data_IF_279098823846
#
_entry.id   IF_279098823846
#
_cell.length_a   1.000
_cell.length_b   1.000
_cell.length_c   1.000
_cell.angle_alpha   90.00
_cell.angle_beta   90.00
_cell.angle_gamma   90.00
#
_symmetry.space_group_name_H-M   'P 1'
#
loop_
_entity.id
_entity.type
_entity.pdbx_description
1 polymer ?
#
# COMPACT_ATOMS: atom_id res chain seq x y z
N UNK A 1 -7.68 69.33 25.26
CA UNK A 1 -6.35 68.59 25.40
C UNK A 1 -7.92 67.43 24.72
N UNK A 2 -7.74 67.63 23.70
CA UNK A 2 -8.91 66.68 22.44
C UNK A 2 -7.58 66.03 21.31
N UNK A 3 -7.66 64.80 21.48
CA UNK A 3 -7.15 64.30 20.95
C UNK A 3 -8.44 63.22 19.69
N UNK A 4 -8.18 63.54 18.65
CA UNK A 4 -9.27 63.29 17.73
C UNK A 4 -8.69 62.56 17.21
N UNK A 5 -9.71 61.17 17.70
CA UNK A 5 -9.40 59.51 17.05
C UNK A 5 -9.87 60.00 15.85
N UNK A 6 -9.44 60.00 14.59
CA UNK A 6 -9.28 59.77 13.24
C UNK A 6 -9.91 58.48 12.98
N UNK A 7 -10.51 58.33 12.29
CA UNK A 7 -11.42 56.87 11.20
C UNK A 7 -10.30 56.29 11.36
N UNK A 8 -9.36 55.25 11.64
CA UNK A 8 -8.39 54.10 11.11
C UNK A 8 -8.96 53.70 10.00
N UNK A 9 -9.14 53.81 8.72
CA UNK A 9 -9.61 52.90 7.95
C UNK A 9 -8.68 51.62 8.20
N UNK A 10 -9.65 50.30 8.33
CA UNK A 10 -9.39 49.31 8.86
C UNK A 10 -9.33 48.05 7.47
N UNK A 11 -9.54 48.55 5.98
CA UNK A 11 -9.36 47.81 5.21
C UNK A 11 -8.09 47.12 4.96
N UNK A 12 -7.02 47.83 5.31
CA UNK A 12 -5.38 47.09 5.34
C UNK A 12 -5.22 45.77 5.74
N UNK A 13 -5.77 46.22 7.32
CA UNK A 13 -5.91 45.30 8.13
C UNK A 13 -6.53 43.46 7.83
N UNK A 14 -7.88 44.17 7.08
CA UNK A 14 -8.76 42.77 6.18
C UNK A 14 -7.76 42.55 5.17
N UNK A 15 -7.30 42.91 4.44
CA UNK A 15 -6.76 42.61 2.92
C UNK A 15 -5.49 41.52 3.79
N UNK A 16 -4.36 42.18 4.98
CA UNK A 16 -3.35 41.12 5.95
C UNK A 16 -4.38 39.77 6.63
N UNK A 17 -5.65 39.76 6.81
CA UNK A 17 -6.07 38.69 7.46
C UNK A 17 -6.70 37.64 6.26
N UNK A 18 -7.46 38.44 5.50
CA UNK A 18 -7.64 37.26 4.18
C UNK A 18 -6.20 36.68 3.61
N UNK A 19 -5.19 37.24 3.44
CA UNK A 19 -3.84 37.15 2.67
C UNK A 19 -2.88 35.96 3.94
N UNK A 20 -3.53 35.80 4.79
CA UNK A 20 -3.14 34.84 5.93
C UNK A 20 -4.25 34.15 6.06
N UNK A 21 -5.51 33.89 6.08
CA UNK A 21 -6.45 32.68 6.46
C UNK A 21 -6.28 32.37 4.55
N UNK A 22 -6.23 33.07 4.16
CA UNK A 22 -6.42 32.33 2.59
C UNK A 22 -5.51 30.96 2.34
N UNK A 23 -4.69 30.86 2.94
CA UNK A 23 -4.17 29.55 2.32
C UNK A 23 -4.39 28.08 3.45
N UNK A 24 -4.86 28.62 4.27
CA UNK A 24 -5.53 27.89 5.33
C UNK A 24 -6.67 27.19 4.60
N UNK A 25 -7.73 28.33 4.74
CA UNK A 25 -8.67 27.82 4.28
C UNK A 25 -8.70 26.94 3.14
N UNK A 26 -8.28 27.59 2.07
CA UNK A 26 -8.25 26.63 0.80
C UNK A 26 -7.61 25.33 0.92
N UNK A 27 -6.32 24.83 2.28
CA UNK A 27 -5.92 24.14 2.24
C UNK A 27 -7.19 22.94 2.80
N UNK A 28 -7.79 23.15 3.65
CA UNK A 28 -8.95 22.41 4.39
C UNK A 28 -9.87 22.22 3.15
N UNK A 29 -10.91 23.20 2.54
CA UNK A 29 -11.83 22.98 1.40
C UNK A 29 -10.79 22.20 0.49
N UNK A 30 -9.93 22.26 -0.35
CA UNK A 30 -9.35 21.17 -1.22
C UNK A 30 -8.93 19.86 -0.29
N UNK A 31 -8.62 19.24 1.10
CA UNK A 31 -8.47 18.24 1.21
C UNK A 31 -9.91 17.76 1.77
N UNK A 32 -10.89 18.25 2.24
CA UNK A 32 -11.98 17.61 2.16
C UNK A 32 -13.21 17.49 1.35
N UNK A 33 -13.03 18.65 0.33
CA UNK A 33 -13.95 18.74 -0.56
C UNK A 33 -13.51 17.94 -2.12
N UNK A 34 -12.05 17.77 -2.48
CA UNK A 34 -11.04 17.25 -3.51
C UNK A 34 -10.57 16.28 -3.41
N UNK A 35 -10.64 15.03 -2.22
CA UNK A 35 -10.08 13.90 -2.17
C UNK A 35 -9.98 13.29 -3.24
N UNK A 36 -8.68 12.58 -3.80
CA UNK A 36 -8.74 12.13 -5.56
C UNK A 36 -9.08 10.82 -5.11
N UNK A 37 -10.10 9.63 -5.51
CA UNK A 37 -10.56 8.87 -5.41
C UNK A 37 -9.74 7.97 -5.53
N UNK A 38 -8.78 7.61 -5.82
CA UNK A 38 -7.90 6.52 -5.89
C UNK A 38 -6.76 6.64 -5.38
N UNK A 39 -6.54 5.49 -4.35
CA UNK A 39 -5.19 5.11 -3.65
C UNK A 39 -4.55 4.84 -4.41
N UNK A 40 -2.91 4.92 -4.58
CA UNK A 40 -1.97 4.55 -5.27
C UNK A 40 -2.05 2.99 -5.26
N UNK A 41 -2.55 2.35 -4.38
CA UNK A 41 -2.65 0.77 -4.11
C UNK A 41 -3.37 -0.04 -4.61
N UNK A 42 -3.08 -0.83 -4.81
CA UNK A 42 -3.52 -2.00 -5.64
C UNK A 42 -4.32 -3.19 -4.90
N UNK A 43 -2.94 -3.69 -3.62
CA UNK A 43 -3.36 -4.28 -2.55
C UNK A 43 -4.64 -3.76 -1.55
N UNK A 44 -4.83 -4.28 -0.83
CA UNK A 44 -5.74 -4.00 -0.14
C UNK A 44 -4.47 -3.72 1.70
N UNK A 45 -4.25 -3.22 2.58
CA UNK A 45 -3.47 -3.02 3.48
C UNK A 45 -4.07 -3.56 4.86
N UNK A 46 -3.00 -4.69 5.24
CA UNK A 46 -3.38 -5.84 6.15
C UNK A 46 -2.55 -5.52 7.22
N UNK A 47 -1.70 -5.60 7.08
CA UNK A 47 -0.24 -5.20 8.11
C UNK A 47 -0.29 -5.92 9.42
N UNK A 48 -0.44 -7.15 9.67
CA UNK A 48 -0.57 -8.09 10.81
C UNK A 48 0.68 -9.00 10.50
N UNK A 49 1.27 -9.68 11.67
CA UNK A 49 2.43 -10.49 11.88
C UNK A 49 1.60 -11.90 11.17
N UNK A 50 2.43 -12.57 10.26
CA UNK A 50 1.64 -14.30 9.95
C UNK A 50 1.72 -15.03 10.49
N UNK A 51 0.24 -15.36 11.48
CA UNK A 51 -0.03 -16.06 12.56
C UNK A 51 0.89 -17.80 12.20
N UNK A 52 1.07 -18.27 13.09
CA UNK A 52 1.63 -19.74 13.12
C UNK A 52 1.74 -20.42 12.25
N UNK A 53 2.05 -20.26 10.81
CA UNK A 53 2.14 -21.36 9.99
C UNK A 53 3.45 -21.88 9.98
N UNK A 54 3.06 -23.34 9.57
CA UNK A 54 4.53 -24.11 9.64
C UNK A 54 5.77 -23.82 8.96
N UNK A 55 6.45 -22.86 9.37
CA UNK A 55 7.41 -22.21 8.72
C UNK A 55 8.61 -22.46 7.42
N UNK A 56 8.00 -23.95 6.97
CA UNK A 56 8.72 -24.75 6.60
C UNK A 56 9.32 -24.43 5.13
N UNK A 57 9.75 -23.73 5.06
CA UNK A 57 10.81 -23.53 3.26
C UNK A 57 10.34 -21.69 3.32
N UNK A 58 10.09 -21.15 4.83
CA UNK A 58 10.13 -19.67 4.41
C UNK A 58 11.31 -19.10 3.94
N UNK A 59 11.29 -18.09 2.96
CA UNK A 59 12.42 -17.22 3.29
C UNK A 59 13.07 -16.16 4.24
N UNK A 60 13.91 -16.61 5.20
CA UNK A 60 14.56 -15.67 5.75
C UNK A 60 14.95 -14.82 5.02
N UNK A 61 14.68 -13.38 5.35
CA UNK A 61 15.08 -12.21 5.14
C UNK A 61 14.63 -11.60 3.63
N UNK A 62 13.79 -12.09 3.12
CA UNK A 62 13.06 -11.82 1.67
C UNK A 62 12.16 -12.00 1.76
N UNK A 63 11.28 -11.34 0.40
CA UNK A 63 9.74 -10.97 0.75
C UNK A 63 9.05 -12.29 -0.74
N UNK A 64 8.13 -12.50 0.08
CA UNK A 64 7.48 -13.54 -0.36
C UNK A 64 5.60 -13.07 -1.10
N UNK A 65 5.60 -13.86 -2.31
CA UNK A 65 4.15 -13.76 -2.15
C UNK A 65 3.90 -14.98 -1.85
N UNK A 66 2.56 -14.91 -0.78
CA UNK A 66 2.36 -16.31 -0.01
C UNK A 66 0.68 -16.61 -1.03
N UNK A 67 0.48 -17.92 -1.19
CA UNK A 67 -0.70 -18.17 -1.52
C UNK A 67 -1.38 -19.79 -0.72
N UNK A 68 -2.58 -19.18 -0.36
CA UNK A 68 -3.16 -20.65 0.71
C UNK A 68 -3.89 -21.39 -0.18
N UNK A 69 -4.01 -22.76 0.35
CA UNK A 69 -4.66 -23.63 0.65
C UNK A 69 -3.81 -24.98 0.33
N UNK A 70 -5.30 -26.14 0.91
CA UNK A 70 -4.77 -27.24 1.15
C UNK A 70 -4.36 -28.06 -0.32
N UNK A 71 -5.13 -27.90 -1.51
CA UNK A 71 -4.54 -28.36 -2.95
C UNK A 71 -4.36 -27.25 -4.00
N UNK A 72 -4.77 -28.37 -5.03
CA UNK A 72 -4.59 -27.00 -6.28
C UNK A 72 -5.35 -27.68 -7.12
N UNK A 73 -6.38 -26.71 -7.25
CA UNK A 73 -7.37 -26.72 -7.76
C UNK A 73 -7.20 -25.39 -9.33
N UNK A 74 -8.28 -25.79 -10.19
CA UNK A 74 -7.49 -24.88 -11.77
C UNK A 74 -7.87 -22.69 -10.94
N UNK A 75 -8.43 -22.47 -9.56
CA UNK A 75 -8.03 -21.04 -9.28
C UNK A 75 -6.03 -20.73 -8.77
N UNK A 76 -6.65 -21.67 -7.96
CA UNK A 76 -4.71 -22.08 -7.49
C UNK A 76 -3.95 -22.43 -8.55
N UNK A 77 -4.47 -23.01 -9.71
CA UNK A 77 -3.34 -23.29 -10.69
C UNK A 77 -2.94 -21.20 -11.04
N UNK A 78 -4.45 -20.67 -12.01
CA UNK A 78 -4.06 -19.42 -11.78
C UNK A 78 -3.20 -18.63 -11.34
N UNK A 79 -3.44 -18.82 -9.59
CA UNK A 79 -2.54 -17.93 -8.83
C UNK A 79 -1.24 -18.18 -8.91
N UNK A 80 -0.80 -19.46 -9.16
CA UNK A 80 0.54 -19.75 -8.83
C UNK A 80 1.10 -19.09 -10.29
N UNK A 81 0.64 -19.29 -11.73
CA UNK A 81 1.07 -18.83 -12.52
C UNK A 81 1.14 -17.27 -12.61
N UNK A 82 0.00 -16.87 -12.07
CA UNK A 82 -0.01 -15.34 -11.95
C UNK A 82 1.20 -14.88 -11.49
N UNK A 83 1.49 -15.36 -10.00
CA UNK A 83 2.67 -15.10 -9.00
C UNK A 83 4.17 -15.50 -9.79
N UNK A 84 3.96 -16.26 -10.64
CA UNK A 84 5.40 -16.79 -11.25
C UNK A 84 5.40 -15.26 -12.31
N UNK A 85 4.32 -14.88 -12.96
CA UNK A 85 4.33 -14.11 -14.31
C UNK A 85 5.28 -12.57 -13.28
N UNK A 86 4.89 -12.78 -12.27
CA UNK A 86 4.82 -11.39 -11.44
C UNK A 86 6.00 -11.54 -10.84
N UNK A 87 6.40 -11.92 -10.61
CA UNK A 87 8.04 -12.62 -9.67
C UNK A 87 9.26 -12.14 -11.21
N UNK A 88 8.80 -12.82 -12.53
CA UNK A 88 9.62 -13.19 -13.38
C UNK A 88 9.76 -11.43 -14.23
N UNK A 89 8.09 -10.48 -13.79
CA UNK A 89 8.29 -9.52 -14.49
C UNK A 89 8.97 -8.43 -13.73
N UNK A 90 9.67 -8.70 -12.51
CA UNK A 90 10.22 -7.67 -11.30
C UNK A 90 12.14 -7.64 -12.18
N UNK A 91 12.04 -8.42 -12.84
CA UNK A 91 13.72 -8.48 -13.30
C UNK A 91 14.48 -8.62 -12.59
N UNK A 92 15.84 -7.90 -12.51
CA UNK A 92 16.90 -7.62 -11.21
C UNK A 92 16.12 -8.10 -9.76
N UNK A 93 15.19 -7.72 -9.49
CA UNK A 93 14.43 -7.84 -8.20
C UNK A 93 13.77 -9.25 -7.67
N UNK A 94 13.59 -9.73 -8.74
CA UNK A 94 12.86 -11.15 -8.76
C UNK A 94 13.87 -12.16 -7.74
N UNK A 95 14.83 -11.88 -7.57
CA UNK A 95 15.76 -12.74 -6.52
C UNK A 95 15.33 -12.13 -5.36
N UNK A 96 14.84 -11.11 -5.12
CA UNK A 96 14.29 -10.35 -3.69
C UNK A 96 13.07 -11.27 -3.04
N UNK A 97 12.36 -11.55 -4.22
CA UNK A 97 10.81 -11.88 -3.88
C UNK A 97 11.24 -13.86 -3.81
N UNK A 98 10.22 -14.33 -3.12
CA UNK A 98 10.08 -15.76 -3.24
C UNK A 98 8.36 -16.00 -3.11
N UNK A 99 7.91 -16.64 -3.66
CA UNK A 99 7.03 -17.44 -4.18
C UNK A 99 6.41 -18.57 -3.14
N UNK A 100 5.62 -18.63 -1.90
CA UNK A 100 5.05 -19.45 -1.26
C UNK A 100 3.97 -20.29 -1.08
N UNK A 101 3.97 -21.34 -1.19
CA UNK A 101 2.76 -21.70 -0.83
C UNK A 101 2.47 -22.65 0.46
N UNK A 102 1.48 -22.31 0.83
CA UNK A 102 0.90 -23.08 2.70
C UNK A 102 -0.57 -23.27 2.75
N UNK A 103 -0.35 -24.30 3.34
CA UNK A 103 -2.24 -24.87 3.42
C UNK A 103 -2.75 -23.97 4.62
N UNK A 104 -4.29 -23.78 4.64
CA UNK A 104 -4.58 -22.77 5.53
C UNK A 104 -4.86 -23.13 6.65
N UNK A 105 -3.91 -22.88 7.66
CA UNK A 105 -4.10 -23.31 9.03
C UNK A 105 -4.77 -22.00 9.86
N UNK A 106 -4.35 -20.85 9.27
CA UNK A 106 -4.27 -19.73 9.73
C UNK A 106 -5.44 -18.83 10.14
N UNK A 107 -6.55 -19.82 9.28
CA UNK A 107 -7.57 -18.87 9.13
C UNK A 107 -7.83 -17.69 8.22
N UNK A 108 -6.96 -17.52 7.37
CA UNK A 108 -6.32 -16.11 6.38
C UNK A 108 -7.07 -16.58 5.13
N UNK A 109 -7.23 -15.60 4.10
CA UNK A 109 -8.17 -15.75 3.01
C UNK A 109 -7.32 -16.34 2.18
N UNK A 110 -8.16 -17.23 1.33
CA UNK A 110 -7.80 -18.37 0.10
C UNK A 110 -8.22 -17.42 -1.07
N UNK A 111 -9.08 -16.77 -1.32
CA UNK A 111 -9.49 -16.26 -2.43
C UNK A 111 -8.34 -15.01 -3.10
N UNK A 112 -6.43 -15.30 -3.22
CA UNK A 112 -5.64 -14.53 -3.61
C UNK A 112 -4.43 -14.85 -2.94
N UNK A 113 -3.42 -13.62 -3.25
CA UNK A 113 -1.99 -14.43 -2.19
C UNK A 113 -1.93 -12.77 -1.73
N UNK A 114 -1.24 -13.22 -0.48
CA UNK A 114 -0.24 -12.24 0.25
C UNK A 114 1.08 -11.67 -0.54
N UNK A 115 1.52 -10.47 0.01
CA UNK A 115 2.55 -9.86 0.07
C UNK A 115 2.97 -9.68 1.08
N UNK A 116 4.18 -10.46 1.52
CA UNK A 116 5.09 -10.60 3.04
C UNK A 116 6.18 -10.22 2.79
N UNK A 117 6.65 -9.42 4.18
CA UNK A 117 7.76 -8.63 4.22
C UNK A 117 9.04 -9.80 4.45
N UNK A 118 10.18 -9.40 4.76
CA UNK A 118 11.37 -9.90 5.46
C UNK A 118 10.96 -10.28 7.23
N UNK A 119 10.20 -10.16 7.59
CA UNK A 119 10.14 -9.58 8.81
C UNK A 119 8.93 -10.48 9.05
N UNK A 120 8.53 -11.64 8.22
CA UNK A 120 6.77 -12.30 8.28
C UNK A 120 5.78 -11.66 8.81
N UNK A 121 5.39 -10.08 8.32
CA UNK A 121 4.39 -9.82 8.23
C UNK A 121 3.44 -9.32 7.03
N UNK A 122 1.97 -9.78 7.36
CA UNK A 122 1.67 -9.94 5.82
C UNK A 122 1.03 -8.31 5.51
N UNK A 123 1.31 -7.64 4.44
CA UNK A 123 1.87 -6.20 4.14
C UNK A 123 0.26 -5.64 3.14
N UNK A 124 0.10 -7.16 1.86
CA UNK A 124 -0.67 -6.41 1.01
C UNK A 124 -1.11 -7.50 1.07
N UNK A 125 -2.98 -7.66 0.70
CA UNK A 125 -3.13 -8.57 0.03
C UNK A 125 -4.00 -8.62 -1.58
N UNK A 126 -3.74 -9.16 -1.88
CA UNK A 126 -3.98 -9.17 -4.13
C UNK A 126 -5.22 -10.43 -3.73
N UNK A 127 -6.99 -10.00 -3.68
CA UNK A 127 -7.96 -10.97 -4.47
C UNK A 127 -7.56 -11.16 -5.99
N UNK A 128 -8.48 -12.47 -5.89
CA UNK A 128 -8.52 -12.93 -7.38
C UNK A 128 -9.00 -11.96 -8.49
N UNK A 129 -8.81 -12.09 -9.30
CA UNK A 129 -9.17 -11.04 -10.71
C UNK A 129 -8.48 -10.35 -10.95
N UNK A 130 -7.61 -9.71 -10.00
CA UNK A 130 -7.12 -8.29 -9.72
C UNK A 130 -5.57 -8.32 -10.90
N UNK A 131 -5.65 -7.20 -12.02
CA UNK A 131 -5.05 -7.21 -13.22
C UNK A 131 -3.56 -7.35 -12.85
N UNK A 132 -2.66 -8.50 -13.04
CA UNK A 132 -1.30 -8.58 -13.12
C UNK A 132 -0.53 -7.29 -13.30
N UNK A 133 -0.98 -6.33 -14.26
CA UNK A 133 0.16 -5.53 -14.56
C UNK A 133 -0.04 -4.71 -13.58
N UNK A 134 -0.95 -4.19 -12.82
CA UNK A 134 -1.41 -3.18 -11.65
C UNK A 134 -0.42 -3.95 -10.66
N UNK A 135 -0.52 -5.11 -10.24
CA UNK A 135 0.33 -5.88 -9.11
C UNK A 135 1.54 -5.83 -9.04
N UNK A 136 2.06 -6.00 -10.87
CA UNK A 136 3.62 -5.97 -11.09
C UNK A 136 4.34 -4.56 -10.81
N UNK A 137 3.70 -3.54 -10.81
CA UNK A 137 3.80 -2.06 -10.76
C UNK A 137 3.99 -1.68 -9.29
N UNK A 138 3.08 -2.30 -9.00
CA UNK A 138 2.58 -2.02 -7.25
C UNK A 138 4.40 -2.77 -6.57
N UNK A 139 4.32 -4.10 -6.47
CA UNK A 139 5.34 -4.11 -6.02
C UNK A 139 7.14 -4.38 -6.44
N UNK A 140 6.69 -3.48 -7.82
CA UNK A 140 8.21 -2.84 -8.28
C UNK A 140 8.67 -1.57 -7.72
N UNK A 141 7.47 -0.92 -6.88
CA UNK A 141 7.63 -0.08 -6.35
C UNK A 141 7.97 -0.19 -4.90
N UNK A 142 7.32 -0.97 -4.19
CA UNK A 142 7.68 -1.77 -2.88
C UNK A 142 9.07 -2.08 -2.77
N UNK A 143 9.74 -2.83 -3.39
CA UNK A 143 10.74 -3.57 -3.34
C UNK A 143 11.77 -2.55 -3.81
N UNK A 144 11.56 -2.01 -4.74
CA UNK A 144 12.30 -0.31 -4.88
C UNK A 144 13.11 1.10 -3.60
N UNK A 145 11.76 1.09 -3.10
CA UNK A 145 11.43 1.78 -1.97
C UNK A 145 12.13 1.27 -0.93
N UNK A 146 11.52 0.20 -0.54
CA UNK A 146 12.09 -0.59 0.38
C UNK A 146 13.46 -1.55 0.53
N UNK A 147 14.57 -0.72 -0.21
CA UNK A 147 15.94 -1.24 0.40
C UNK A 147 16.68 -2.06 1.06
N UNK A 148 15.97 -1.61 2.45
CA UNK A 148 16.90 -2.33 3.64
C UNK A 148 16.38 -3.83 4.34
N UNK A 149 14.94 -4.31 3.73
CA UNK A 149 14.78 -5.04 3.86
C UNK A 149 14.93 -6.37 2.48
N UNK A 150 15.60 -6.97 2.54
CA UNK A 150 16.27 -7.82 1.20
C UNK A 150 17.58 -7.93 1.31
#
# INVERSE_FOLDING_TARGET
MQVALGKTDMRPLWWMLLLALLPVVGSTWLYFGWQPASSRSVGTLVVQPLPTVQAQGWPAGRWALLSLGAGCDAACEQRQFAMRQIRTAQGEDAQRLQLVRQPNRAGLREDGFYLVDPMRNLVLFYPDGTAPTAIIREITRVLKTNNGLG
#
